data_IF_298813264625
#
_entry.id   IF_298813264625
#
_cell.length_a   1.000
_cell.length_b   1.000
_cell.length_c   1.000
_cell.angle_alpha   90.00
_cell.angle_beta   90.00
_cell.angle_gamma   90.00
#
_symmetry.space_group_name_H-M   'P 1'
#
loop_
_entity.id
_entity.type
_entity.pdbx_description
1 polymer ?
#
# COMPACT_ATOMS: atom_id res chain seq x y z
N UNK A 1 3.35 13.07 6.63
CA UNK A 1 2.28 12.31 6.45
C UNK A 1 1.57 13.18 4.96
N UNK A 2 0.56 12.66 4.38
CA UNK A 2 0.25 13.17 3.07
C UNK A 2 -1.00 14.10 3.12
N UNK A 3 -1.73 15.15 2.99
CA UNK A 3 -2.71 15.66 3.00
C UNK A 3 -3.63 14.73 1.86
N UNK A 4 -3.13 14.77 0.62
CA UNK A 4 -4.42 13.90 -0.07
C UNK A 4 -3.53 12.47 -0.92
N UNK A 5 -4.37 11.96 -1.59
CA UNK A 5 -3.78 10.90 -1.98
C UNK A 5 -3.06 11.29 -3.39
N UNK A 6 -3.33 12.33 -4.18
CA UNK A 6 -2.53 13.04 -5.41
C UNK A 6 -0.81 13.18 -4.53
N UNK A 7 -0.33 13.89 -3.28
CA UNK A 7 0.56 13.96 -2.71
C UNK A 7 1.35 12.62 -2.45
N UNK A 8 0.36 11.95 -2.11
CA UNK A 8 0.97 10.40 -1.97
C UNK A 8 1.49 10.11 -3.62
N UNK A 9 0.95 9.93 -4.23
CA UNK A 9 1.11 9.45 -5.57
C UNK A 9 2.36 10.34 -5.88
N UNK A 10 2.41 11.65 -5.84
CA UNK A 10 3.52 12.14 -6.18
C UNK A 10 4.81 11.69 -5.74
N UNK A 11 4.86 11.60 -4.24
CA UNK A 11 5.50 11.01 -3.67
C UNK A 11 6.55 9.33 -3.83
N UNK A 12 5.00 8.59 -4.01
CA UNK A 12 5.37 7.29 -4.83
C UNK A 12 6.38 6.92 -6.06
N UNK A 13 6.06 7.78 -7.06
CA UNK A 13 6.36 8.30 -8.28
C UNK A 13 7.72 8.83 -7.84
N UNK A 14 8.28 10.16 -7.22
CA UNK A 14 9.55 9.65 -7.20
C UNK A 14 9.92 9.01 -6.46
N UNK A 15 9.64 7.89 -5.51
CA UNK A 15 10.30 6.88 -4.72
C UNK A 15 10.53 5.99 -6.07
N UNK A 16 9.91 5.75 -6.51
CA UNK A 16 9.28 4.86 -7.48
C UNK A 16 10.75 4.54 -8.76
N UNK A 17 10.75 6.35 -9.23
CA UNK A 17 12.11 6.43 -9.95
C UNK A 17 13.68 6.63 -9.49
N UNK A 18 13.81 7.05 -8.41
CA UNK A 18 15.13 6.82 -7.69
C UNK A 18 15.16 5.68 -6.97
N UNK A 19 14.59 4.64 -6.52
CA UNK A 19 14.31 3.11 -6.30
C UNK A 19 14.09 2.24 -7.25
N UNK A 20 13.79 2.34 -8.81
CA UNK A 20 13.73 2.07 -10.27
C UNK A 20 12.46 0.79 -9.61
N UNK A 21 11.80 1.09 -8.61
CA UNK A 21 10.71 0.01 -8.07
C UNK A 21 9.30 0.27 -8.83
N UNK A 22 8.49 -0.39 -9.08
CA UNK A 22 7.22 0.26 -9.40
C UNK A 22 6.08 -0.82 -8.61
N UNK A 23 5.46 0.74 -8.32
CA UNK A 23 4.10 0.24 -6.96
C UNK A 23 2.71 0.50 -7.49
N UNK A 24 2.54 -0.38 -8.56
CA UNK A 24 0.87 -0.34 -8.87
C UNK A 24 -0.04 -0.60 -7.23
N UNK A 25 -1.36 -0.34 -7.79
CA UNK A 25 -2.51 -0.35 -6.81
C UNK A 25 -3.01 -1.66 -6.78
N UNK A 26 -3.01 -2.52 -6.11
CA UNK A 26 -3.46 -4.15 -5.73
C UNK A 26 -4.93 -4.34 -5.64
N UNK A 27 -5.46 -2.96 -4.29
CA UNK A 27 -6.70 -3.03 -3.81
C UNK A 27 -6.87 -1.45 -3.89
N UNK A 28 -8.03 -1.09 -4.02
CA UNK A 28 -8.81 -0.01 -3.46
C UNK A 28 -10.33 -0.49 -3.09
N UNK A 29 -10.20 0.24 -1.95
CA UNK A 29 -11.88 0.28 -1.36
C UNK A 29 -12.68 1.22 -1.59
N UNK A 30 -13.80 1.77 -2.75
CA UNK A 30 -14.23 2.76 -2.70
C UNK A 30 -15.16 2.99 -1.23
N UNK A 31 -15.41 4.49 -0.94
CA UNK A 31 -16.10 4.84 0.16
C UNK A 31 -17.38 4.34 0.22
N UNK A 32 -18.11 4.16 -1.08
CA UNK A 32 -19.38 3.61 -1.49
C UNK A 32 -19.75 2.09 -0.82
N UNK A 33 -18.61 1.39 -1.25
CA UNK A 33 -18.83 0.16 -0.63
C UNK A 33 -19.09 0.06 0.38
N UNK A 34 -17.86 0.57 1.36
CA UNK A 34 -17.89 0.25 2.61
C UNK A 34 -18.91 0.83 3.59
N UNK A 35 -19.44 2.02 3.00
CA UNK A 35 -20.50 2.51 3.26
C UNK A 35 -22.08 1.39 3.07
N UNK A 36 -22.12 1.01 2.03
CA UNK A 36 -23.14 -0.17 2.08
C UNK A 36 -22.83 -1.15 3.19
N UNK A 37 -21.50 -1.66 2.95
CA UNK A 37 -21.43 -2.91 4.30
C UNK A 37 -21.89 -2.56 5.31
N UNK A 38 -21.60 -1.43 5.84
CA UNK A 38 -21.75 -0.79 7.16
C UNK A 38 -23.24 -0.40 7.33
N UNK A 39 -23.78 -0.18 6.24
CA UNK A 39 -25.27 -0.04 6.32
C UNK A 39 -26.35 -1.41 6.08
N UNK A 40 -25.68 -2.65 5.96
CA UNK A 40 -25.63 -4.06 5.75
C UNK A 40 -25.86 -4.33 6.85
N UNK A 41 -24.26 -4.00 8.10
CA UNK A 41 -23.90 -4.36 9.01
C UNK A 41 -25.40 -4.21 9.88
N UNK A 42 -25.12 -5.32 11.35
CA UNK A 42 -25.91 -4.89 12.17
C UNK A 42 -25.25 -4.25 13.46
N UNK A 43 -23.58 -3.45 13.45
CA UNK A 43 -22.68 -3.26 13.86
C UNK A 43 -22.58 -1.88 13.41
N UNK A 44 -22.77 -0.95 14.86
CA UNK A 44 -23.22 1.02 14.57
C UNK A 44 -21.64 1.26 13.76
N UNK A 45 -21.21 1.54 12.58
CA UNK A 45 -20.39 2.11 11.98
C UNK A 45 -20.48 3.53 11.36
N UNK A 46 -19.18 4.25 11.71
CA UNK A 46 -19.23 6.06 10.57
C UNK A 46 -19.54 5.58 8.53
N UNK A 47 -20.37 6.37 8.84
CA UNK A 47 -20.54 6.48 7.23
C UNK A 47 -19.66 7.52 6.77
N UNK A 48 -18.41 7.38 6.00
CA UNK A 48 -17.65 8.26 5.51
C UNK A 48 -18.34 9.19 3.79
N UNK A 49 -18.32 10.55 4.20
CA UNK A 49 -18.58 11.32 3.14
C UNK A 49 -18.16 10.96 1.64
N UNK A 50 -18.87 10.71 0.90
CA UNK A 50 -18.49 10.44 -0.98
C UNK A 50 -17.40 10.72 -1.49
N UNK A 51 -16.91 12.26 -0.93
CA UNK A 51 -15.93 13.10 -1.21
C UNK A 51 -14.93 12.94 -1.39
N UNK A 52 -14.37 11.49 -0.46
CA UNK A 52 -13.12 10.75 -0.19
C UNK A 52 -12.73 9.67 -1.05
N UNK A 53 -13.30 9.45 -2.21
CA UNK A 53 -13.81 8.71 -3.16
C UNK A 53 -13.24 6.78 -2.94
N UNK A 54 -12.00 6.85 -2.13
CA UNK A 54 -11.44 5.66 -1.39
C UNK A 54 -10.73 5.80 -0.10
N UNK A 55 -11.67 4.55 0.58
CA UNK A 55 -11.40 4.35 1.75
C UNK A 55 -10.39 3.67 2.35
N UNK A 56 -9.64 3.07 1.18
CA UNK A 56 -7.92 2.26 1.67
C UNK A 56 -7.37 2.37 -0.29
N UNK A 57 -6.63 2.28 0.20
CA UNK A 57 -5.39 2.03 -1.49
C UNK A 57 -4.52 1.36 -0.82
N UNK A 58 -4.00 0.07 -0.89
CA UNK A 58 -3.02 -0.46 -1.20
C UNK A 58 -1.81 -1.10 -2.46
N UNK A 59 -0.65 0.04 -1.87
CA UNK A 59 0.33 -0.11 -3.35
C UNK A 59 1.09 -1.21 -2.53
N UNK A 60 1.71 -2.10 -4.01
CA UNK A 60 2.73 -3.42 -3.55
C UNK A 60 3.71 -2.95 -4.80
N UNK A 61 4.83 -2.97 -3.86
CA UNK A 61 5.95 -3.58 -5.16
C UNK A 61 6.23 -4.45 -5.86
N UNK A 62 6.75 -4.42 -7.25
CA UNK A 62 6.98 -5.68 -8.11
C UNK A 62 7.95 -7.01 -7.55
N UNK A 63 8.72 -6.02 -6.31
CA UNK A 63 9.10 -7.09 -5.48
C UNK A 63 8.47 -8.33 -4.28
N UNK A 64 6.86 -7.58 -4.04
CA UNK A 64 6.07 -8.23 -3.20
C UNK A 64 5.69 -9.72 -3.26
N UNK A 65 5.56 -9.90 -2.25
CA UNK A 65 5.33 -11.42 -1.82
C UNK A 65 6.38 -12.75 -1.91
N UNK A 66 6.06 -13.80 -1.49
CA UNK A 66 6.92 -15.00 -1.33
C UNK A 66 7.27 -15.32 -3.00
N UNK A 67 8.49 -15.57 -3.38
CA UNK A 67 9.24 -16.02 -4.97
C UNK A 67 8.30 -17.32 -5.01
N UNK A 68 7.29 -17.95 -6.70
CA UNK A 68 7.21 -18.71 -6.42
C UNK A 68 7.81 -20.00 -6.25
N UNK A 69 7.26 -20.72 -5.66
CA UNK A 69 8.31 -22.30 -5.86
C UNK A 69 8.73 -23.18 -6.87
N UNK A 70 9.75 -23.67 -7.51
CA UNK A 70 9.63 -23.88 -8.65
C UNK A 70 9.24 -25.32 -8.53
N UNK A 71 8.10 -26.02 -8.67
CA UNK A 71 7.91 -27.10 -9.01
C UNK A 71 7.93 -27.65 -10.26
N UNK A 72 9.50 -28.24 -10.16
CA UNK A 72 9.53 -28.63 -12.11
C UNK A 72 11.49 -28.71 -11.56
N UNK A 73 11.71 -29.88 -11.89
CA UNK A 73 13.24 -30.57 -11.96
C UNK A 73 14.29 -29.77 -13.12
N UNK A 74 13.28 -28.56 -13.44
CA UNK A 74 14.57 -27.83 -14.59
C UNK A 74 15.39 -26.75 -13.99
N UNK A 75 16.94 -26.92 -13.50
CA UNK A 75 17.93 -26.17 -13.38
C UNK A 75 17.82 -25.12 -14.04
N UNK A 76 17.06 -23.88 -13.77
CA UNK A 76 17.28 -22.61 -14.20
C UNK A 76 18.74 -22.06 -12.99
N UNK A 77 19.52 -21.37 -13.95
CA UNK A 77 20.62 -20.76 -13.37
C UNK A 77 20.29 -19.78 -12.33
N UNK A 78 20.23 -19.83 -11.04
CA UNK A 78 19.35 -18.84 -9.58
C UNK A 78 20.23 -17.87 -10.65
N UNK A 79 19.74 -16.47 -11.05
CA UNK A 79 20.03 -14.98 -11.24
C UNK A 79 19.36 -14.47 -10.03
N UNK A 80 20.24 -14.62 -8.82
CA UNK A 80 20.17 -13.64 -8.03
C UNK A 80 20.09 -12.38 -8.58
N UNK A 81 18.72 -12.12 -8.91
CA UNK A 81 18.39 -10.46 -9.50
C UNK A 81 17.62 -10.31 -7.88
N UNK A 82 18.39 -9.51 -6.98
CA UNK A 82 17.53 -8.74 -6.57
C UNK A 82 16.88 -9.02 -5.36
N UNK A 83 17.29 -9.57 -4.18
CA UNK A 83 16.89 -9.26 -2.83
C UNK A 83 17.59 -7.61 -3.16
N UNK A 84 16.73 -6.66 -3.49
CA UNK A 84 16.95 -5.31 -3.59
C UNK A 84 16.49 -5.16 -1.96
N UNK A 85 17.34 -4.33 -1.07
CA UNK A 85 16.98 -4.02 0.41
C UNK A 85 15.98 -2.66 -0.03
N UNK A 86 14.91 -2.76 -0.59
CA UNK A 86 13.56 -2.18 -0.59
C UNK A 86 12.86 -2.56 0.36
N UNK A 87 13.17 -1.36 1.48
CA UNK A 87 12.25 -1.64 2.75
C UNK A 87 11.06 -1.48 2.53
N UNK A 88 10.31 -0.69 1.23
CA UNK A 88 9.10 -0.71 1.26
C UNK A 88 8.74 -1.66 0.09
N UNK A 89 8.19 -2.63 1.04
CA UNK A 89 7.47 -3.57 0.24
C UNK A 89 5.80 -3.76 -0.16
N UNK A 90 5.15 -3.33 0.89
CA UNK A 90 3.61 -3.01 0.96
C UNK A 90 3.54 -1.61 1.41
N UNK A 91 3.17 -0.92 0.64
CA UNK A 91 2.50 0.64 1.49
C UNK A 91 0.66 0.21 1.94
N UNK A 92 -0.05 0.01 2.69
CA UNK A 92 -1.26 0.23 2.72
C UNK A 92 -1.88 1.49 3.46
N UNK A 93 -2.53 2.41 2.62
CA UNK A 93 -2.90 3.58 3.58
C UNK A 93 -4.40 3.27 3.46
N UNK A 94 -4.90 3.53 4.70
CA UNK A 94 -6.51 3.36 4.50
C UNK A 94 -6.62 4.56 5.37
N UNK A 95 -7.98 5.30 4.77
CA UNK A 95 -8.61 6.81 5.62
C UNK A 95 -9.29 6.10 7.11
N UNK A 96 -8.34 6.18 8.28
CA UNK A 96 -8.11 6.50 9.66
C UNK A 96 -9.15 7.40 9.31
N UNK A 97 -10.16 6.48 10.39
CA UNK A 97 -12.01 7.62 10.93
C UNK A 97 -11.47 8.90 11.19
N UNK A 98 -11.91 9.80 10.10
CA UNK A 98 -11.24 11.33 9.97
C UNK A 98 -11.26 12.21 11.65
N UNK A 99 -10.11 13.04 11.48
CA UNK A 99 -9.79 13.53 12.44
C UNK A 99 -8.03 12.65 13.77
N UNK A 100 -7.11 12.88 13.18
CA UNK A 100 -6.02 12.94 13.84
C UNK A 100 -5.11 11.18 13.24
N UNK A 101 -3.71 11.17 13.16
CA UNK A 101 -3.16 10.13 12.89
C UNK A 101 -3.14 8.86 11.53
N UNK A 102 -2.84 9.63 10.75
CA UNK A 102 -2.35 8.33 9.83
C UNK A 102 -1.36 7.71 9.86
N UNK A 103 -1.89 6.19 11.36
CA UNK A 103 -0.07 5.86 11.43
C UNK A 103 0.38 4.48 10.32
N UNK A 104 1.12 4.94 10.04
CA UNK A 104 1.34 4.22 8.90
C UNK A 104 2.62 3.08 9.67
N UNK A 105 2.31 1.58 9.75
CA UNK A 105 3.63 0.15 10.35
C UNK A 105 4.82 0.35 9.96
N UNK A 106 5.08 1.45 9.17
CA UNK A 106 6.58 1.88 9.02
C UNK A 106 7.44 2.52 9.86
N UNK A 107 8.32 1.61 10.72
CA UNK A 107 9.14 2.52 11.46
C UNK A 107 10.56 2.97 10.63
N UNK A 108 10.23 4.64 10.88
CA UNK A 108 11.45 4.84 9.69
C UNK A 108 12.99 4.22 10.54
N UNK A 109 13.88 3.89 10.10
CA UNK A 109 15.30 3.48 11.02
C UNK A 109 15.83 5.30 11.41
N UNK A 110 15.98 5.49 12.49
CA UNK A 110 16.24 6.65 13.37
C UNK A 110 18.00 7.26 12.33
N UNK A 111 17.71 8.52 11.25
CA UNK A 111 19.09 9.18 11.29
C UNK A 111 19.50 10.14 12.03
N UNK A 112 20.37 9.30 12.70
CA UNK A 112 21.33 10.08 13.64
C UNK A 112 21.83 11.04 13.23
N UNK A 113 22.27 12.17 13.77
CA UNK A 113 23.03 12.99 13.12
C UNK A 113 24.88 12.72 12.89
#
# INVERSE_FOLDING_TARGET
MFADWDALEAYLKNYSRRRYQIFPIRTNTPVRTRNQRIRASKTPGRILPEAVQFYNKTYVCTHYGKPRSTSGQGVRPNQHSRNSVALLRLVRVSVKLAIGRFASPYREPDTTI
#
